data_IF_544274914242
#
_entry.id   IF_544274914242
#
_cell.length_a   1.000
_cell.length_b   1.000
_cell.length_c   1.000
_cell.angle_alpha   90.00
_cell.angle_beta   90.00
_cell.angle_gamma   90.00
#
_symmetry.space_group_name_H-M   'P 1'
#
loop_
_entity.id
_entity.type
_entity.pdbx_description
1 polymer ?
#
# COMPACT_ATOMS: atom_id res chain seq x y z
N UNK A 1 -5.10 4.93 9.55
CA UNK A 1 -4.19 4.12 11.16
C UNK A 1 -3.17 3.40 11.12
N UNK A 2 -1.98 3.40 11.68
CA UNK A 2 -1.00 3.22 11.67
C UNK A 2 -0.48 1.82 12.79
N UNK A 3 -0.28 0.58 12.20
CA UNK A 3 -0.11 0.10 13.72
C UNK A 3 0.87 0.13 14.06
N UNK A 4 1.25 0.66 15.69
CA UNK A 4 2.71 0.73 16.62
C UNK A 4 2.69 0.00 17.43
N UNK A 5 2.20 -0.83 17.82
CA UNK A 5 2.31 -1.82 19.07
C UNK A 5 1.17 -2.83 19.33
N UNK A 6 1.71 -3.18 20.60
CA UNK A 6 1.06 -4.42 21.68
C UNK A 6 0.33 -3.25 22.45
N UNK A 7 -0.41 -3.45 23.53
CA UNK A 7 -1.21 -2.96 24.79
C UNK A 7 -0.64 -3.56 25.82
N UNK A 8 0.14 -3.28 26.86
CA UNK A 8 0.90 -3.80 27.98
C UNK A 8 -0.32 -4.46 28.61
N UNK A 9 -0.47 -5.83 28.98
CA UNK A 9 -1.34 -6.91 30.24
C UNK A 9 -2.39 -7.15 29.36
N UNK A 10 -2.75 -6.60 28.02
CA UNK A 10 -4.01 -7.29 27.19
C UNK A 10 -3.94 -7.38 25.41
N UNK A 11 -4.55 -8.67 25.62
CA UNK A 11 -4.33 -8.95 23.73
C UNK A 11 -4.75 -8.09 22.72
N UNK A 12 -4.54 -6.56 22.72
CA UNK A 12 -5.37 -5.42 22.19
C UNK A 12 -4.22 -4.97 21.70
N UNK A 13 -4.20 -4.53 20.48
CA UNK A 13 -3.50 -3.61 19.42
C UNK A 13 -3.49 -2.02 19.62
N UNK A 14 -2.06 -1.12 19.74
CA UNK A 14 -2.18 0.24 19.41
C UNK A 14 -2.00 0.51 18.24
N UNK A 15 -3.30 1.48 17.47
CA UNK A 15 -3.12 1.81 16.41
C UNK A 15 -3.26 3.58 16.51
N UNK A 16 -2.41 4.30 16.04
CA UNK A 16 -1.73 5.09 15.89
C UNK A 16 -3.06 6.24 14.54
N UNK A 17 -3.46 6.98 14.63
CA UNK A 17 -4.89 7.96 14.09
C UNK A 17 -4.04 8.96 13.68
N UNK A 18 -3.34 9.22 12.68
CA UNK A 18 -2.78 10.47 12.24
C UNK A 18 -3.83 11.87 12.12
N UNK A 19 -5.08 11.30 12.30
CA UNK A 19 -5.85 12.91 11.61
C UNK A 19 -6.10 13.10 13.10
N UNK A 20 -6.45 12.45 14.19
CA UNK A 20 -6.91 13.05 15.47
C UNK A 20 -5.44 13.00 16.73
N UNK A 21 -4.14 12.09 15.84
CA UNK A 21 -3.21 12.54 16.72
C UNK A 21 -3.33 11.63 17.89
N UNK A 22 -3.67 10.62 17.48
CA UNK A 22 -4.21 9.99 19.01
C UNK A 22 -3.59 8.35 19.20
N UNK A 23 -3.49 7.21 19.97
CA UNK A 23 -2.63 6.60 19.80
C UNK A 23 -4.42 5.86 20.35
N UNK A 24 -5.08 4.35 19.48
CA UNK A 24 -6.35 3.81 19.96
C UNK A 24 -5.70 2.43 20.53
N UNK A 25 -6.89 2.07 21.35
CA UNK A 25 -6.13 0.47 21.97
C UNK A 25 -7.20 -0.37 21.09
N UNK A 26 -7.20 -0.93 20.60
CA UNK A 26 -8.68 -2.34 19.54
C UNK A 26 -7.93 -3.82 19.77
N UNK A 27 -8.76 -4.51 19.59
CA UNK A 27 -8.97 -5.71 19.21
C UNK A 27 -9.18 -6.17 17.63
N UNK A 28 -10.05 -5.44 17.20
CA UNK A 28 -10.63 -5.80 15.87
C UNK A 28 -9.48 -5.33 14.52
N UNK A 29 -8.58 -5.37 14.55
CA UNK A 29 -8.04 -4.63 13.43
C UNK A 29 -7.47 -5.43 12.33
N UNK A 30 -7.94 -5.03 11.12
CA UNK A 30 -7.51 -5.58 9.50
C UNK A 30 -6.27 -5.23 8.90
N UNK A 31 -5.71 -6.08 8.72
CA UNK A 31 -3.96 -5.54 8.08
C UNK A 31 -4.12 -5.38 6.81
N UNK A 32 -4.01 -4.23 5.96
CA UNK A 32 -3.68 -4.16 4.28
C UNK A 32 -2.60 -3.83 4.20
N UNK A 33 -1.99 -5.83 4.10
CA UNK A 33 -0.52 -5.91 3.65
C UNK A 33 0.04 -5.85 2.42
N UNK A 34 -1.53 -5.49 1.36
CA UNK A 34 -1.50 -5.57 -0.09
C UNK A 34 -1.38 -4.20 -0.96
N UNK A 35 -1.67 -3.19 -0.78
CA UNK A 35 -1.72 -2.72 -1.90
C UNK A 35 -0.60 -1.64 -1.89
N UNK A 36 0.16 -1.18 -1.42
CA UNK A 36 1.30 -0.17 -1.94
C UNK A 36 2.15 -1.14 -2.42
N UNK A 37 2.48 -2.28 -2.59
CA UNK A 37 3.05 -2.83 -3.23
C UNK A 37 3.32 -2.80 -5.11
N UNK A 38 1.98 -3.17 -4.86
CA UNK A 38 0.96 -3.68 -6.64
C UNK A 38 1.42 -2.20 -7.40
N UNK A 39 1.25 -0.96 -6.84
CA UNK A 39 0.98 0.39 -7.68
C UNK A 39 2.01 0.34 -8.30
N UNK A 40 3.35 0.18 -7.83
CA UNK A 40 5.37 0.59 -8.41
C UNK A 40 4.72 -0.95 -9.65
N UNK A 41 4.51 -1.96 -9.64
CA UNK A 41 4.79 -3.37 -10.17
C UNK A 41 3.79 -2.72 -11.75
N UNK A 42 2.53 -1.87 -11.54
CA UNK A 42 1.60 -1.74 -12.57
C UNK A 42 2.28 -0.30 -13.16
N UNK A 43 2.93 0.14 -12.75
CA UNK A 43 3.50 1.58 -13.28
C UNK A 43 4.31 1.40 -14.11
N UNK A 44 5.11 0.39 -13.98
CA UNK A 44 6.36 -0.22 -14.24
C UNK A 44 6.08 -1.42 -15.62
N UNK A 45 4.40 -1.87 -15.58
CA UNK A 45 4.22 -2.72 -16.55
C UNK A 45 3.90 -2.09 -17.63
N UNK A 46 2.84 -1.11 -17.29
CA UNK A 46 2.37 0.31 -18.48
C UNK A 46 2.76 1.08 -18.66
N UNK A 47 4.19 1.20 -18.42
CA UNK A 47 5.35 1.86 -19.11
C UNK A 47 6.58 1.32 -19.87
N UNK A 48 6.35 -0.16 -19.93
CA UNK A 48 6.95 -0.68 -20.03
C UNK A 48 6.27 -1.13 -22.01
N UNK A 49 4.79 -1.73 -21.31
CA UNK A 49 3.66 -1.57 -23.17
C UNK A 49 3.85 -0.43 -23.72
N UNK A 50 3.90 0.56 -22.92
CA UNK A 50 3.75 2.14 -23.66
C UNK A 50 4.90 2.10 -24.44
N UNK A 51 6.17 1.59 -24.16
CA UNK A 51 7.35 1.82 -24.53
C UNK A 51 7.43 1.01 -25.70
N UNK A 52 6.62 -0.49 -26.18
CA UNK A 52 6.92 -1.28 -26.66
C UNK A 52 5.44 -0.82 -27.95
N UNK A 53 4.74 -0.42 -27.51
CA UNK A 53 4.01 0.20 -28.56
C UNK A 53 4.37 1.30 -29.19
N UNK A 54 5.11 2.03 -28.68
CA UNK A 54 5.65 3.27 -29.80
C UNK A 54 6.48 2.57 -31.01
N UNK A 55 7.49 1.39 -30.51
CA UNK A 55 8.61 0.95 -31.53
C UNK A 55 7.72 -0.06 -32.70
N UNK A 56 6.63 -0.48 -32.00
CA UNK A 56 5.88 -1.52 -33.26
C UNK A 56 4.81 -0.16 -34.11
N UNK A 57 4.59 0.83 -33.47
CA UNK A 57 4.20 1.66 -34.29
C UNK A 57 5.07 2.68 -35.19
N UNK A 58 6.53 2.74 -35.06
CA UNK A 58 7.52 3.41 -35.80
C UNK A 58 8.17 2.74 -36.62
N UNK A 59 7.89 0.93 -36.92
CA UNK A 59 8.39 0.28 -38.11
C UNK A 59 7.45 -0.08 -39.08
N UNK A 60 6.69 0.71 -39.15
CA UNK A 60 5.25 0.45 -39.97
C UNK A 60 5.02 1.82 -40.83
N UNK A 61 5.89 2.45 -40.74
CA UNK A 61 6.17 3.73 -41.72
C UNK A 61 7.41 3.61 -42.65
#
# INVERSE_FOLDING_TARGET
>A
MVFVGYETGSKAYRVYDPETRRVHVTRDVVFDDGAHKMEKVAKRANHWCERHSQLTSALSR
#
